data_IF_726872498941
#
_entry.id   IF_726872498941
#
_cell.length_a   1.000
_cell.length_b   1.000
_cell.length_c   1.000
_cell.angle_alpha   90.00
_cell.angle_beta   90.00
_cell.angle_gamma   90.00
#
_symmetry.space_group_name_H-M   'P 1'
#
loop_
_entity.id
_entity.type
_entity.pdbx_description
1 polymer ?
#
# COMPACT_ATOMS: atom_id res chain seq x y z
N UNK A 1 41.91 3.03 15.12
CA UNK A 1 41.55 2.02 14.04
C UNK A 1 40.84 0.39 14.26
N UNK A 2 42.01 0.12 15.55
CA UNK A 2 41.50 -1.23 16.15
C UNK A 2 40.61 -1.45 17.09
N UNK A 3 40.56 -0.59 17.84
CA UNK A 3 39.46 -0.51 19.06
C UNK A 3 37.67 -0.50 18.58
N UNK A 4 37.41 0.39 17.11
CA UNK A 4 36.41 0.26 16.58
C UNK A 4 35.55 -0.97 15.75
N UNK A 5 36.98 -2.12 15.60
CA UNK A 5 36.39 -3.30 14.53
C UNK A 5 35.58 -4.21 15.60
N UNK A 6 36.29 -4.20 17.12
CA UNK A 6 35.29 -4.86 18.04
C UNK A 6 34.19 -4.95 18.60
N UNK A 7 33.89 -3.16 18.93
CA UNK A 7 32.35 -3.03 19.10
C UNK A 7 31.33 -4.22 17.65
N UNK A 8 31.66 -3.75 16.78
CA UNK A 8 30.31 -4.25 15.58
C UNK A 8 30.75 -5.94 15.81
N UNK A 9 31.78 -6.84 16.13
CA UNK A 9 31.59 -8.26 16.19
C UNK A 9 30.86 -8.85 17.42
N UNK A 10 30.69 -7.70 18.58
CA UNK A 10 29.99 -8.96 19.78
C UNK A 10 28.66 -7.99 19.78
N UNK A 11 27.89 -7.63 18.90
CA UNK A 11 26.58 -7.35 18.39
C UNK A 11 26.01 -8.54 17.58
N UNK A 12 26.63 -8.80 17.15
CA UNK A 12 26.21 -9.66 15.75
C UNK A 12 26.31 -10.91 16.70
N UNK A 13 26.92 -10.99 17.55
CA UNK A 13 26.36 -12.84 18.33
C UNK A 13 25.63 -13.02 19.14
N UNK A 14 24.53 -11.77 19.53
CA UNK A 14 24.11 -12.09 20.83
C UNK A 14 22.31 -11.67 19.79
N UNK A 15 22.54 -11.65 18.75
CA UNK A 15 21.01 -11.98 17.23
C UNK A 15 20.92 -12.76 17.43
N UNK A 16 21.88 -14.14 17.08
CA UNK A 16 21.77 -15.74 16.50
C UNK A 16 20.76 -15.74 16.75
N UNK A 17 20.64 -15.97 18.45
CA UNK A 17 20.27 -17.26 19.42
C UNK A 17 18.53 -16.93 19.40
N UNK A 18 17.84 -15.79 19.14
CA UNK A 18 16.49 -15.26 19.68
C UNK A 18 15.94 -15.72 18.48
N UNK A 19 15.93 -15.80 17.51
CA UNK A 19 15.44 -16.58 16.21
C UNK A 19 15.10 -17.97 15.73
N UNK A 20 14.88 -18.91 16.73
CA UNK A 20 14.57 -20.28 16.54
C UNK A 20 13.87 -20.76 17.94
N UNK A 21 13.06 -19.62 18.05
CA UNK A 21 11.79 -19.87 18.86
C UNK A 21 10.33 -19.73 18.99
N UNK A 22 10.20 -20.25 17.86
CA UNK A 22 8.62 -19.85 17.57
C UNK A 22 7.98 -20.56 16.00
N UNK A 23 8.11 -22.26 16.49
CA UNK A 23 7.08 -23.07 15.52
C UNK A 23 6.21 -23.66 16.80
N UNK A 24 5.16 -23.46 16.64
CA UNK A 24 3.74 -24.11 17.92
C UNK A 24 2.79 -23.75 16.77
N UNK A 25 2.37 -24.86 16.29
CA UNK A 25 1.10 -25.22 15.62
C UNK A 25 -0.04 -25.19 16.41
N UNK A 26 -0.67 -24.84 16.61
CA UNK A 26 -1.62 -24.59 17.33
C UNK A 26 -2.88 -24.65 15.97
N UNK A 27 -3.89 -25.11 15.23
CA UNK A 27 -5.44 -24.96 14.72
C UNK A 27 -6.06 -24.61 15.43
N UNK A 28 -6.41 -23.82 15.27
CA UNK A 28 -7.98 -23.22 16.56
C UNK A 28 -9.14 -24.06 15.20
N UNK A 29 -9.25 -25.15 16.65
CA UNK A 29 -11.17 -25.49 16.47
C UNK A 29 -11.79 -24.42 16.44
N UNK A 30 -12.95 -24.28 15.51
CA UNK A 30 -14.31 -23.68 15.16
C UNK A 30 -14.38 -22.22 16.18
N UNK A 31 -14.71 -20.99 15.88
CA UNK A 31 -15.02 -20.31 16.76
C UNK A 31 -14.84 -19.07 17.03
N UNK A 32 -14.20 -18.49 15.62
CA UNK A 32 -13.26 -17.46 15.36
C UNK A 32 -14.26 -16.02 16.04
N UNK A 33 -13.13 -15.55 17.09
CA UNK A 33 -14.18 -13.95 18.04
C UNK A 33 -13.62 -13.61 16.69
N UNK A 34 -15.59 -12.66 16.05
CA UNK A 34 -15.52 -11.61 14.91
C UNK A 34 -14.37 -10.47 15.57
N UNK A 35 -13.83 -10.01 14.68
CA UNK A 35 -12.74 -8.64 15.66
C UNK A 35 -14.15 -7.65 15.58
N UNK A 36 -14.10 -7.24 16.25
CA UNK A 36 -15.15 -6.02 16.44
C UNK A 36 -14.83 -4.69 16.22
N UNK A 37 -14.77 -4.18 14.77
CA UNK A 37 -13.79 -3.01 14.52
C UNK A 37 -15.06 -1.60 14.82
N UNK A 38 -14.50 -0.96 14.60
CA UNK A 38 -15.21 0.39 14.77
C UNK A 38 -15.19 0.65 13.67
N UNK A 39 -16.72 0.61 12.99
CA UNK A 39 -16.88 1.55 11.80
C UNK A 39 -17.26 2.97 12.52
N UNK A 40 -16.27 3.92 11.37
CA UNK A 40 -16.40 5.50 12.23
C UNK A 40 -17.70 5.86 11.02
N UNK A 41 -18.82 6.44 11.32
CA UNK A 41 -19.90 7.10 10.69
C UNK A 41 -20.04 8.35 10.62
N UNK A 42 -19.53 9.25 11.64
CA UNK A 42 -19.59 10.24 11.78
C UNK A 42 -18.74 11.30 11.64
N UNK A 43 -18.36 12.21 11.23
CA UNK A 43 -17.75 13.17 10.59
C UNK A 43 -16.96 14.01 12.17
N UNK A 44 -15.63 14.08 11.98
CA UNK A 44 -14.91 14.46 13.18
C UNK A 44 -13.31 14.94 12.56
N UNK A 45 -12.22 14.84 13.93
CA UNK A 45 -11.12 15.29 13.47
C UNK A 45 -10.47 14.12 13.03
N UNK A 46 -9.35 13.60 12.24
CA UNK A 46 -8.66 12.42 12.40
C UNK A 46 -7.93 12.26 13.99
N UNK A 47 -7.56 13.40 14.28
CA UNK A 47 -6.33 13.84 15.92
C UNK A 47 -7.13 14.63 16.72
N UNK A 48 -7.24 14.12 17.84
CA UNK A 48 -8.09 15.06 18.92
C UNK A 48 -7.11 16.25 19.03
N UNK A 49 -7.02 16.82 20.52
CA UNK A 49 -6.45 18.14 20.70
C UNK A 49 -5.28 17.86 21.23
N UNK A 50 -4.77 16.20 21.49
CA UNK A 50 -3.30 15.62 21.98
C UNK A 50 -2.59 14.96 21.13
N UNK A 51 -3.12 15.17 19.48
CA UNK A 51 -2.34 14.39 18.59
C UNK A 51 -2.52 13.12 19.01
N UNK A 52 -4.02 12.44 19.19
CA UNK A 52 -3.93 11.02 19.55
C UNK A 52 -5.38 10.43 18.91
N UNK A 53 -5.21 9.59 17.44
CA UNK A 53 -5.82 9.48 16.52
C UNK A 53 -7.21 8.27 17.33
N UNK A 54 -8.41 8.94 16.89
CA UNK A 54 -9.52 7.91 17.25
C UNK A 54 -9.62 6.54 16.49
N UNK A 55 -9.44 5.13 17.02
CA UNK A 55 -9.47 4.14 15.30
C UNK A 55 -10.59 4.18 15.17
N UNK A 56 -10.67 3.42 13.91
CA UNK A 56 -11.44 2.81 13.09
C UNK A 56 -11.16 2.74 11.54
N UNK A 57 -12.33 2.74 10.84
CA UNK A 57 -12.32 2.08 9.88
C UNK A 57 -13.45 3.31 9.20
N UNK A 58 -13.32 3.35 7.73
CA UNK A 58 -14.83 4.33 7.04
C UNK A 58 -14.32 3.96 5.70
N UNK A 59 -15.60 4.02 4.73
CA UNK A 59 -15.75 3.80 3.41
C UNK A 59 -15.84 5.11 2.38
N UNK A 60 -15.19 6.00 3.34
CA UNK A 60 -15.33 7.54 2.99
C UNK A 60 -14.27 8.02 3.32
N UNK A 61 -13.95 9.62 3.17
CA UNK A 61 -12.88 10.28 3.66
C UNK A 61 -14.10 11.16 4.52
N UNK A 62 -14.60 10.77 5.22
CA UNK A 62 -15.49 11.46 6.01
C UNK A 62 -15.22 12.39 7.56
N UNK A 63 -13.35 12.53 7.94
CA UNK A 63 -12.86 13.22 8.89
C UNK A 63 -11.74 13.83 8.34
N UNK A 64 -11.63 14.88 9.24
CA UNK A 64 -10.69 15.82 8.43
C UNK A 64 -9.54 15.43 9.45
N UNK A 65 -8.07 15.06 8.44
CA UNK A 65 -6.59 15.45 8.71
C UNK A 65 -6.79 16.80 8.45
N UNK A 66 -6.02 17.37 9.29
CA UNK A 66 -4.97 18.29 9.21
C UNK A 66 -3.35 18.52 9.85
N UNK A 67 -2.25 18.56 8.69
CA UNK A 67 -1.22 18.14 9.15
C UNK A 67 -0.64 18.89 10.34
N UNK A 68 -1.15 20.01 10.86
CA UNK A 68 -0.86 20.90 11.77
C UNK A 68 -1.69 20.29 13.14
N UNK A 69 -2.24 19.53 12.96
CA UNK A 69 -2.90 18.59 13.99
C UNK A 69 -1.94 18.04 15.22
N UNK A 70 -0.73 16.90 13.70
CA UNK A 70 0.28 16.91 14.46
C UNK A 70 1.20 16.98 15.93
N UNK A 71 1.05 16.09 17.04
CA UNK A 71 1.80 16.83 17.86
C UNK A 71 2.91 15.72 18.30
N UNK A 72 3.94 15.92 16.89
CA UNK A 72 5.13 14.88 16.68
C UNK A 72 6.43 15.88 16.08
N UNK A 73 7.95 15.85 16.30
CA UNK A 73 7.81 16.11 15.90
C UNK A 73 8.38 16.09 14.17
N UNK A 74 8.60 17.45 13.68
CA UNK A 74 8.28 17.68 12.01
C UNK A 74 8.87 16.64 11.39
N UNK A 75 10.39 16.03 11.80
CA UNK A 75 10.91 15.03 11.06
C UNK A 75 10.72 13.84 11.15
N UNK A 76 9.53 13.62 11.68
CA UNK A 76 9.05 12.18 12.34
C UNK A 76 8.07 12.11 11.33
N UNK A 77 7.20 12.83 10.80
CA UNK A 77 6.17 12.77 9.75
C UNK A 77 6.63 12.12 8.72
N UNK A 78 5.45 11.45 8.07
CA UNK A 78 6.26 10.63 6.72
C UNK A 78 4.51 10.88 6.17
N UNK A 79 4.82 10.31 4.66
CA UNK A 79 3.43 11.27 3.80
C UNK A 79 3.77 10.51 2.57
N UNK A 80 3.16 10.18 1.86
CA UNK A 80 2.85 9.66 0.36
C UNK A 80 1.89 9.48 -0.23
N UNK A 81 2.06 9.72 -1.70
CA UNK A 81 0.85 9.10 -2.75
C UNK A 81 1.48 8.43 -3.70
N UNK A 82 0.94 6.99 -3.47
CA UNK A 82 1.77 6.19 -4.19
C UNK A 82 0.16 5.73 -5.58
N UNK A 83 0.39 5.52 -6.67
CA UNK A 83 -0.25 4.76 -7.73
C UNK A 83 0.15 3.67 -8.33
N UNK A 84 -0.85 3.55 -8.45
CA UNK A 84 -0.28 1.73 -9.73
C UNK A 84 -1.29 1.61 -10.23
N UNK A 85 -0.98 1.28 -11.93
CA UNK A 85 -2.19 0.96 -13.03
C UNK A 85 -1.40 -0.59 -13.38
N UNK A 86 -2.49 -1.20 -13.80
CA UNK A 86 -1.95 -2.42 -14.19
C UNK A 86 -3.14 -2.82 -15.44
N UNK A 87 -2.78 -3.27 -16.32
CA UNK A 87 -3.54 -4.39 -17.53
C UNK A 87 -3.51 -5.67 -17.16
N UNK A 88 -3.13 -6.65 -16.10
CA UNK A 88 -3.02 -7.59 -15.98
C UNK A 88 -1.40 -8.34 -16.21
N UNK A 89 -0.98 -7.56 -17.65
CA UNK A 89 0.70 -7.68 -17.56
C UNK A 89 1.84 -6.79 -17.17
N UNK A 90 1.05 -5.82 -17.70
CA UNK A 90 2.16 -4.32 -17.09
C UNK A 90 1.57 -3.85 -16.12
N UNK A 91 2.76 -3.24 -15.33
CA UNK A 91 2.54 -2.42 -14.21
C UNK A 91 3.26 -1.37 -14.26
N UNK A 92 2.52 -0.28 -13.84
CA UNK A 92 3.05 1.37 -14.45
C UNK A 92 3.11 2.13 -12.88
N UNK A 93 3.64 1.99 -12.04
CA UNK A 93 3.92 2.85 -10.61
C UNK A 93 4.44 4.10 -10.49
N UNK A 94 4.05 5.14 -9.67
CA UNK A 94 4.39 6.28 -9.41
C UNK A 94 4.13 6.71 -7.45
N UNK A 95 4.97 7.01 -7.40
CA UNK A 95 5.85 7.39 -6.09
C UNK A 95 6.05 8.63 -5.58
N UNK A 96 5.34 9.50 -4.96
CA UNK A 96 5.82 11.11 -4.42
C UNK A 96 5.12 10.93 -3.50
N UNK A 97 6.39 11.04 -2.12
CA UNK A 97 6.30 11.08 -0.70
C UNK A 97 7.50 11.26 0.08
N UNK A 98 7.65 11.29 1.22
CA UNK A 98 8.57 11.03 1.93
C UNK A 98 8.23 10.25 3.33
N UNK A 99 9.49 9.43 4.22
CA UNK A 99 9.76 8.85 5.25
C UNK A 99 10.57 9.51 6.28
N UNK A 100 9.84 10.55 7.12
CA UNK A 100 10.70 11.64 7.18
C UNK A 100 11.68 12.33 6.62
N UNK A 101 13.01 12.07 6.88
CA UNK A 101 14.02 12.70 6.41
C UNK A 101 14.49 12.29 5.03
N UNK A 102 14.26 11.01 4.06
CA UNK A 102 13.67 11.02 3.38
C UNK A 102 12.88 10.77 2.24
N UNK A 103 12.99 11.27 1.12
CA UNK A 103 11.45 11.27 0.28
C UNK A 103 12.16 11.07 -0.57
N UNK A 104 11.08 10.56 -1.70
CA UNK A 104 11.55 10.19 -3.06
C UNK A 104 10.25 10.53 -4.35
N UNK A 105 10.91 10.93 -5.53
CA UNK A 105 9.80 10.68 -6.77
C UNK A 105 10.84 9.13 -7.34
N UNK A 106 9.56 9.01 -7.97
CA UNK A 106 10.04 7.14 -8.80
C UNK A 106 8.69 7.13 -9.57
N UNK A 107 8.80 6.60 -10.27
CA UNK A 107 7.98 6.31 -11.71
C UNK A 107 8.66 5.19 -12.00
N UNK A 108 8.30 3.84 -12.26
CA UNK A 108 8.32 2.46 -12.90
C UNK A 108 7.41 1.88 -13.81
N UNK A 109 7.92 1.62 -14.70
CA UNK A 109 6.98 0.34 -15.90
C UNK A 109 7.65 -0.59 -15.92
N UNK A 110 7.11 -1.87 -15.64
CA UNK A 110 7.74 -3.22 -16.16
C UNK A 110 6.63 -4.07 -16.40
N UNK A 111 6.95 -5.43 -17.02
CA UNK A 111 6.38 -6.14 -17.38
C UNK A 111 6.60 -7.95 -16.11
N UNK A 112 5.42 -7.76 -15.78
CA UNK A 112 5.45 -8.70 -14.78
C UNK A 112 5.57 -10.29 -14.69
N UNK A 113 4.79 -10.63 -16.27
CA UNK A 113 4.86 -11.40 -16.63
C UNK A 113 5.96 -11.92 -16.93
N UNK A 114 7.22 -11.16 -17.95
CA UNK A 114 8.51 -11.52 -18.62
C UNK A 114 9.50 -10.65 -17.64
N UNK A 115 8.73 -10.58 -16.27
CA UNK A 115 10.24 -9.50 -15.58
C UNK A 115 11.46 -8.78 -15.56
N UNK A 116 10.67 -7.92 -17.35
CA UNK A 116 11.07 -6.93 -18.12
C UNK A 116 11.04 -5.52 -17.14
N UNK A 117 11.84 -4.91 -17.08
CA UNK A 117 11.44 -3.86 -16.24
C UNK A 117 12.19 -2.68 -17.34
N UNK A 118 11.12 -1.94 -18.05
CA UNK A 118 11.30 -1.35 -19.27
C UNK A 118 11.55 0.39 -18.78
N UNK A 119 11.41 0.94 -17.66
CA UNK A 119 11.93 1.90 -16.83
C UNK A 119 11.82 2.10 -15.74
N UNK A 120 12.75 2.75 -15.07
CA UNK A 120 12.66 2.79 -13.68
C UNK A 120 13.93 4.38 -13.42
N UNK A 121 12.52 5.54 -13.30
CA UNK A 121 13.06 6.32 -12.59
C UNK A 121 13.35 6.62 -11.36
N UNK A 122 13.72 7.37 -10.29
CA UNK A 122 13.79 7.39 -8.91
C UNK A 122 14.90 8.20 -8.84
N UNK A 123 14.20 9.78 -7.99
CA UNK A 123 14.87 10.92 -7.44
C UNK A 123 14.63 10.26 -5.76
N UNK A 124 16.20 10.27 -5.23
CA UNK A 124 16.04 10.67 -3.41
C UNK A 124 16.11 12.13 -3.24
N UNK A 125 14.87 12.73 -2.86
CA UNK A 125 15.11 13.99 -1.92
C UNK A 125 15.51 14.19 -0.27
N UNK A 126 16.16 14.50 -0.03
CA UNK A 126 16.93 14.83 1.29
C UNK A 126 16.23 15.53 1.90
N UNK A 127 16.24 15.49 2.89
CA UNK A 127 15.05 16.26 4.37
C UNK A 127 13.91 17.09 3.59
N UNK A 128 13.06 16.27 2.98
CA UNK A 128 11.75 17.50 2.67
C UNK A 128 11.20 17.83 3.43
N UNK A 129 10.76 17.33 4.84
CA UNK A 129 9.98 17.43 5.91
C UNK A 129 8.88 18.25 5.44
N UNK A 130 7.85 17.98 4.63
CA UNK A 130 6.79 18.48 4.60
C UNK A 130 7.07 19.60 3.20
N UNK A 131 7.50 19.68 2.84
CA UNK A 131 8.01 20.70 1.65
C UNK A 131 7.53 20.29 0.33
N UNK A 132 7.11 19.13 -0.09
CA UNK A 132 6.28 18.49 -0.79
C UNK A 132 5.04 18.94 -1.30
N UNK A 133 4.40 19.08 -0.32
CA UNK A 133 3.41 20.36 0.11
C UNK A 133 1.75 19.03 -0.51
N UNK A 134 2.02 17.87 0.20
CA UNK A 134 0.87 16.67 -0.04
C UNK A 134 -0.21 17.05 0.73
N UNK A 135 -1.51 16.97 -0.53
CA UNK A 135 -2.68 16.95 0.49
C UNK A 135 -3.30 16.42 1.11
N UNK A 136 -3.91 17.52 2.16
CA UNK A 136 -4.57 16.57 3.72
C UNK A 136 -5.66 15.62 3.26
N UNK A 137 -5.90 15.86 2.15
CA UNK A 137 -7.59 14.38 1.26
C UNK A 137 -6.94 13.98 0.59
N UNK A 138 -7.23 12.50 0.38
CA UNK A 138 -6.93 11.86 -0.85
C UNK A 138 -8.33 12.50 -2.53
N UNK A 139 -9.57 12.84 -1.88
CA UNK A 139 -10.79 13.02 -2.60
C UNK A 139 -10.80 14.88 -2.65
N UNK A 140 -10.10 15.12 -2.46
CA UNK A 140 -10.23 16.59 -2.79
C UNK A 140 -9.19 17.40 -3.87
N UNK A 141 -9.98 18.45 -4.88
CA UNK A 141 -9.22 18.46 -5.72
C UNK A 141 -7.73 19.11 -5.24
N UNK A 142 -7.26 19.01 -5.68
CA UNK A 142 -5.72 19.38 -5.82
C UNK A 142 -5.04 18.95 -6.99
N UNK A 143 -3.63 19.69 -6.95
CA UNK A 143 -2.52 19.78 -8.27
C UNK A 143 -1.24 19.80 -7.20
N UNK A 144 -0.49 18.65 -7.35
CA UNK A 144 0.74 18.62 -6.66
C UNK A 144 1.56 18.13 -7.71
N UNK A 145 2.97 18.76 -7.80
CA UNK A 145 3.68 18.71 -8.75
C UNK A 145 5.50 18.77 -8.30
N UNK A 146 6.02 17.92 -9.06
CA UNK A 146 7.73 18.23 -8.66
C UNK A 146 8.33 18.34 -9.74
N UNK A 147 9.59 19.40 -10.17
CA UNK A 147 9.80 19.81 -11.41
C UNK A 147 11.49 20.14 -10.86
N UNK A 148 12.17 18.92 -10.82
CA UNK A 148 13.44 19.35 -10.70
C UNK A 148 14.58 18.28 -11.20
N UNK A 149 15.45 18.93 -11.98
CA UNK A 149 16.50 18.09 -12.64
C UNK A 149 15.98 17.30 -14.07
N UNK A 150 15.30 18.06 -14.79
CA UNK A 150 14.74 17.16 -16.12
C UNK A 150 13.48 15.71 -15.49
N UNK A 151 13.26 15.81 -14.63
CA UNK A 151 12.36 14.60 -14.08
C UNK A 151 10.86 16.04 -13.68
N UNK A 152 10.07 15.65 -14.11
CA UNK A 152 8.59 16.56 -13.73
C UNK A 152 7.48 15.64 -13.45
N UNK A 153 6.74 15.55 -12.43
CA UNK A 153 5.61 14.38 -12.05
C UNK A 153 4.85 15.58 -11.60
N UNK A 154 3.30 14.74 -11.88
CA UNK A 154 2.32 15.64 -11.89
C UNK A 154 0.87 15.01 -11.34
N UNK A 155 0.55 15.37 -10.26
CA UNK A 155 -0.80 14.68 -9.46
C UNK A 155 -1.94 15.69 -9.78
N UNK A 156 -2.92 15.33 -10.18
CA UNK A 156 -3.79 16.11 -10.61
C UNK A 156 -5.37 15.28 -10.03
N UNK A 157 -5.90 16.26 -9.52
CA UNK A 157 -7.15 15.83 -8.74
C UNK A 157 -8.87 16.44 -9.22
N UNK A 158 -9.35 16.79 -9.90
CA UNK A 158 -10.74 16.93 -10.77
C UNK A 158 -12.22 16.60 -9.87
N UNK A 159 -12.55 16.10 -9.02
CA UNK A 159 -13.60 15.36 -8.62
C UNK A 159 -13.58 13.91 -8.04
N UNK A 160 -14.02 13.18 -8.83
CA UNK A 160 -13.77 11.45 -9.40
C UNK A 160 -12.56 10.73 -10.08
N UNK A 161 -11.48 12.03 -11.01
CA UNK A 161 -11.02 12.28 -11.99
C UNK A 161 -9.23 11.87 -11.45
N UNK A 162 -8.70 11.59 -11.77
CA UNK A 162 -7.26 12.03 -11.35
C UNK A 162 -6.17 11.39 -12.41
N UNK A 163 -5.17 12.44 -13.07
CA UNK A 163 -4.50 12.50 -14.14
C UNK A 163 -3.17 12.55 -13.37
N UNK A 164 -1.97 11.58 -13.81
CA UNK A 164 -0.71 11.60 -14.02
C UNK A 164 0.08 11.70 -14.57
N UNK A 165 0.76 12.74 -15.10
CA UNK A 165 1.73 12.68 -15.90
C UNK A 165 3.08 12.67 -15.14
N UNK A 166 4.18 12.18 -16.04
CA UNK A 166 5.31 12.35 -16.00
C UNK A 166 6.19 12.16 -17.13
N UNK A 167 7.40 13.15 -16.97
CA UNK A 167 8.30 12.94 -17.75
C UNK A 167 9.35 13.01 -17.65
N UNK A 168 10.79 12.55 -18.16
CA UNK A 168 11.99 12.22 -17.65
C UNK A 168 12.71 12.11 -19.14
N UNK A 169 14.12 12.22 -19.43
CA UNK A 169 14.79 12.25 -20.83
C UNK A 169 14.26 10.45 -20.74
N UNK A 170 14.08 9.94 -22.28
CA UNK A 170 13.53 9.05 -22.83
C UNK A 170 12.28 8.27 -22.09
N UNK A 171 11.51 8.74 -21.07
CA UNK A 171 10.53 7.73 -20.50
C UNK A 171 9.28 9.48 -20.23
N UNK A 172 8.08 8.92 -20.62
CA UNK A 172 6.92 9.93 -20.45
C UNK A 172 5.85 8.79 -20.34
N UNK A 173 4.97 9.52 -19.63
CA UNK A 173 3.76 8.34 -18.88
C UNK A 173 2.43 9.76 -18.65
N UNK A 174 1.58 9.13 -19.20
CA UNK A 174 0.25 10.07 -19.11
C UNK A 174 -0.79 9.04 -18.46
N UNK A 175 -1.58 9.08 -17.89
CA UNK A 175 -2.59 8.16 -16.80
C UNK A 175 -3.83 8.90 -17.12
N UNK A 176 -5.23 8.70 -17.43
CA UNK A 176 -6.20 9.06 -16.50
C UNK A 176 -6.82 8.10 -15.71
N UNK A 177 -7.09 8.32 -14.66
CA UNK A 177 -8.10 7.29 -13.51
C UNK A 177 -9.40 7.69 -13.23
N UNK A 178 -10.49 6.62 -13.39
CA UNK A 178 -11.82 7.18 -13.19
C UNK A 178 -12.24 6.41 -12.06
N UNK A 179 -12.61 7.40 -10.63
CA UNK A 179 -13.38 6.20 -9.75
C UNK A 179 -14.97 6.12 -9.97
N UNK A 180 -15.01 4.74 -10.17
CA UNK A 180 -16.25 4.55 -10.37
C UNK A 180 -16.63 3.71 -9.01
N UNK A 181 -16.03 3.60 -8.35
CA UNK A 181 -16.48 3.15 -7.15
C UNK A 181 -16.81 4.31 -6.19
N UNK A 182 -18.09 4.37 -5.59
CA UNK A 182 -18.27 5.42 -4.61
C UNK A 182 -17.70 5.41 -3.13
N UNK A 183 -17.24 4.32 -2.92
CA UNK A 183 -16.61 3.30 -1.96
C UNK A 183 -15.21 3.06 -1.93
N UNK A 184 -14.55 3.72 -0.53
CA UNK A 184 -12.98 3.18 -0.45
C UNK A 184 -12.92 3.08 0.45
N UNK A 185 -11.23 2.50 1.42
CA UNK A 185 -11.26 2.53 2.46
C UNK A 185 -10.39 3.18 3.04
N UNK A 186 -10.96 3.74 4.48
CA UNK A 186 -10.13 4.71 4.54
C UNK A 186 -10.18 4.73 6.71
N UNK A 187 -8.59 4.63 6.77
CA UNK A 187 -8.61 3.62 8.34
C UNK A 187 -7.54 4.72 9.29
N UNK A 188 -7.90 4.07 10.20
CA UNK A 188 -7.75 4.97 11.44
C UNK A 188 -6.67 3.78 12.33
N UNK A 189 -5.35 3.94 12.09
CA UNK A 189 -4.74 2.69 12.98
C UNK A 189 -3.80 3.62 14.06
N UNK A 190 -3.75 3.09 15.52
CA UNK A 190 -2.87 3.89 16.40
C UNK A 190 -1.28 2.90 15.93
N UNK A 191 -0.37 3.21 17.23
CA UNK A 191 0.28 2.56 17.24
C UNK A 191 0.67 2.43 19.00
N UNK A 192 1.27 1.24 19.46
CA UNK A 192 0.75 0.85 21.22
C UNK A 192 2.64 1.68 21.71
N UNK A 193 3.64 2.37 20.82
CA UNK A 193 4.67 2.70 20.87
C UNK A 193 4.35 4.12 21.45
N UNK A 194 3.98 4.98 21.13
CA UNK A 194 3.62 6.06 21.51
C UNK A 194 1.99 6.50 20.64
N UNK A 195 1.92 7.48 22.13
CA UNK A 195 0.27 7.54 22.24
C UNK A 195 0.12 8.71 20.82
N UNK A 196 0.96 9.70 20.39
CA UNK A 196 0.90 10.46 19.42
C UNK A 196 1.42 9.49 17.92
N UNK A 197 1.79 8.23 18.06
CA UNK A 197 1.90 7.45 16.55
C UNK A 197 0.55 7.11 15.99
N UNK A 198 0.83 7.01 15.02
CA UNK A 198 -0.67 6.63 13.77
C UNK A 198 -0.09 6.66 12.58
N UNK A 199 -1.05 6.05 11.95
CA UNK A 199 -1.28 5.70 10.38
C UNK A 199 -2.55 5.85 10.12
N UNK A 200 -2.93 6.93 9.52
CA UNK A 200 -3.82 7.45 8.59
C UNK A 200 -4.11 6.95 7.25
N UNK A 201 -4.59 6.25 6.45
CA UNK A 201 -4.75 5.87 5.02
C UNK A 201 -5.53 5.61 4.55
N UNK A 202 -5.85 6.35 3.47
CA UNK A 202 -6.71 6.12 2.23
C UNK A 202 -6.89 5.04 1.23
N UNK A 203 -6.77 3.97 0.96
CA UNK A 203 -6.59 3.11 -0.35
C UNK A 203 -8.02 3.51 -1.04
N UNK A 204 -7.95 3.64 -2.11
CA UNK A 204 -8.71 3.91 -3.54
C UNK A 204 -8.55 2.81 -4.56
N UNK A 205 -9.81 1.95 -4.70
CA UNK A 205 -9.36 0.99 -5.46
C UNK A 205 -10.14 0.61 -6.97
N UNK A 206 -10.52 0.16 -7.49
CA UNK A 206 -11.08 0.04 -8.90
C UNK A 206 -11.13 0.80 -9.46
N UNK A 207 -10.03 1.37 -9.99
CA UNK A 207 -10.34 3.31 -10.89
C UNK A 207 -10.15 2.16 -12.10
N UNK A 208 -10.92 2.56 -13.02
CA UNK A 208 -10.41 2.77 -14.66
C UNK A 208 -9.25 3.55 -15.07
N UNK A 209 -8.55 3.07 -15.89
CA UNK A 209 -7.40 3.28 -15.96
C UNK A 209 -7.39 3.68 -17.71
N UNK A 210 -6.91 5.11 -18.43
CA UNK A 210 -6.64 4.68 -19.34
C UNK A 210 -5.43 5.71 -19.83
N UNK A 211 -4.66 5.71 -20.74
CA UNK A 211 -3.42 6.07 -21.36
C UNK A 211 -2.58 5.40 -21.83
N UNK A 212 -0.92 6.00 -21.56
CA UNK A 212 0.09 5.58 -22.08
C UNK A 212 1.26 5.64 -21.37
N UNK A 213 2.35 5.14 -21.49
CA UNK A 213 3.54 5.59 -21.21
C UNK A 213 4.59 5.22 -22.68
N UNK A 214 5.85 5.71 -22.65
CA UNK A 214 6.65 6.07 -23.44
C UNK A 214 8.11 6.07 -23.60
N UNK A 215 8.56 5.09 -23.94
CA UNK A 215 9.99 4.54 -23.06
C UNK A 215 10.90 4.28 -24.36
N UNK A 216 12.28 5.31 -24.89
CA UNK A 216 13.00 4.68 -25.99
C UNK A 216 12.10 5.05 -27.11
N UNK A 217 11.04 5.57 -27.18
CA UNK A 217 10.34 5.51 -28.39
C UNK A 217 9.10 4.83 -28.97
N UNK A 218 9.33 3.84 -27.61
CA UNK A 218 7.98 2.68 -27.99
C UNK A 218 7.09 3.01 -27.11
N UNK A 219 6.09 2.58 -26.97
CA UNK A 219 4.23 3.10 -26.70
C UNK A 219 3.94 2.00 -25.84
N UNK A 220 3.15 1.85 -25.18
CA UNK A 220 2.67 1.02 -24.01
C UNK A 220 1.56 1.78 -23.64
N UNK A 221 0.40 1.16 -24.14
CA UNK A 221 -1.19 1.67 -23.74
C UNK A 221 -1.91 1.01 -22.75
N UNK A 222 -2.26 1.63 -21.71
CA UNK A 222 -3.17 1.50 -21.12
C UNK A 222 -4.82 1.68 -21.49
N UNK A 223 -5.77 0.51 -21.45
CA UNK A 223 -6.86 0.73 -22.50
C UNK A 223 -8.09 -0.46 -21.38
N UNK A 224 -9.34 -0.54 -22.41
CA UNK A 224 -9.97 -1.49 -21.72
C UNK A 224 -9.25 -2.67 -20.39
N UNK A 225 -9.87 -2.61 -19.49
CA UNK A 225 -9.46 -3.70 -18.81
C UNK A 225 -8.13 -3.34 -17.72
N UNK A 226 -7.20 -2.37 -18.16
CA UNK A 226 -6.91 -1.67 -17.06
C UNK A 226 -7.07 -0.63 -15.52
N UNK A 227 -6.66 -1.17 -14.86
CA UNK A 227 -7.31 -0.51 -13.36
C UNK A 227 -5.82 0.06 -12.83
N UNK A 228 -6.18 1.26 -11.83
CA UNK A 228 -5.67 2.02 -10.91
C UNK A 228 -6.29 1.58 -9.63
N UNK A 229 -5.17 2.37 -8.28
CA UNK A 229 -5.17 2.13 -7.62
C UNK A 229 -4.68 3.69 -6.97
N UNK A 230 -4.83 4.00 -5.54
CA UNK A 230 -4.12 5.28 -4.94
C UNK A 230 -4.00 4.31 -3.56
N UNK A 231 -3.06 4.46 -3.06
CA UNK A 231 -2.32 4.43 -1.64
C UNK A 231 -1.83 5.45 -0.98
N UNK A 232 -2.66 6.14 -0.58
CA UNK A 232 -2.41 7.61 0.64
C UNK A 232 -2.13 7.46 1.73
N UNK A 233 -0.80 7.44 2.26
CA UNK A 233 -0.78 7.35 3.82
C UNK A 233 0.02 8.64 4.22
N UNK A 234 -0.62 9.29 5.33
CA UNK A 234 -0.23 9.77 6.53
C UNK A 234 0.17 9.43 8.06
N UNK A 235 0.82 9.89 8.60
CA UNK A 235 1.27 9.35 9.94
C UNK A 235 2.49 9.81 10.56
N UNK A 236 2.60 9.33 11.55
CA UNK A 236 3.88 8.98 12.69
C UNK A 236 4.17 7.76 13.03
N UNK A 237 4.82 7.15 12.68
CA UNK A 237 5.07 5.23 12.99
C UNK A 237 6.46 5.20 13.48
N UNK A 238 6.59 3.97 14.45
CA UNK A 238 8.07 3.95 14.92
C UNK A 238 9.04 3.72 13.83
N UNK A 239 10.04 3.58 13.94
CA UNK A 239 11.39 2.90 12.69
C UNK A 239 11.15 1.27 12.60
N UNK A 240 11.35 0.94 13.31
CA UNK A 240 10.73 -0.90 13.37
C UNK A 240 9.48 -0.89 13.04
N UNK A 241 9.30 -1.74 11.88
CA UNK A 241 8.15 -2.44 11.62
C UNK A 241 8.05 -3.03 10.13
N UNK A 242 6.85 -4.57 10.42
CA UNK A 242 6.86 -4.77 9.51
C UNK A 242 5.44 -5.47 8.98
N UNK A 243 5.27 -5.38 7.69
CA UNK A 243 3.25 -5.32 7.52
C UNK A 243 3.51 -6.47 6.17
N UNK A 244 2.84 -6.99 5.69
CA UNK A 244 2.24 -7.41 4.50
C UNK A 244 1.28 -6.85 4.12
N UNK A 245 0.86 -6.42 2.71
CA UNK A 245 -0.11 -5.97 2.12
C UNK A 245 -0.32 -6.54 0.78
N UNK A 246 -1.46 -6.51 0.10
CA UNK A 246 -1.97 -7.30 -1.15
C UNK A 246 -3.24 -6.46 -1.40
N UNK A 247 -3.53 -6.32 -2.83
CA UNK A 247 -3.66 -5.23 -3.86
C UNK A 247 -4.54 -5.47 -4.90
N UNK A 248 -5.19 -6.02 -5.32
CA UNK A 248 -6.00 -6.12 -6.71
C UNK A 248 -7.02 -5.61 -7.37
N UNK A 249 -7.25 -5.76 -8.78
CA UNK A 249 -8.91 -5.28 -8.69
C UNK A 249 -8.74 -5.92 -10.42
N UNK A 250 -9.86 -6.14 -11.15
CA UNK A 250 -9.91 -7.29 -12.07
C UNK A 250 -11.77 -7.09 -12.61
N UNK A 251 -11.84 -8.53 -13.03
CA UNK A 251 -13.01 -8.54 -13.50
C UNK A 251 -13.63 -9.71 -12.95
N UNK A 252 -14.57 -10.17 -12.25
CA UNK A 252 -14.80 -11.72 -12.03
C UNK A 252 -16.60 -11.42 -12.14
N UNK A 253 -16.77 -12.13 -13.35
CA UNK A 253 -18.35 -12.34 -13.58
C UNK A 253 -19.29 -10.89 -14.21
N UNK A 254 -17.74 -11.02 -15.11
CA UNK A 254 -18.23 -9.58 -15.92
C UNK A 254 -18.50 -7.87 -15.33
N UNK A 255 -18.32 -8.21 -13.85
CA UNK A 255 -18.02 -7.03 -13.04
C UNK A 255 -17.16 -6.53 -12.43
N UNK A 256 -16.99 -5.53 -12.21
CA UNK A 256 -15.42 -5.11 -11.83
C UNK A 256 -15.31 -5.74 -9.66
N UNK A 257 -14.30 -6.29 -9.40
CA UNK A 257 -13.86 -6.54 -8.57
C UNK A 257 -12.54 -6.56 -8.50
N UNK A 258 -12.24 -6.02 -6.42
CA UNK A 258 -11.07 -5.65 -6.27
C UNK A 258 -10.85 -6.28 -4.58
N UNK A 259 -9.78 -6.29 -4.02
CA UNK A 259 -9.27 -6.36 -2.41
C UNK A 259 -8.11 -4.97 -2.42
N UNK A 260 -8.78 -4.80 -1.01
CA UNK A 260 -7.36 -4.58 -0.52
C UNK A 260 -7.02 -5.29 1.11
N UNK A 261 -6.09 -5.91 1.28
CA UNK A 261 -6.01 -6.82 2.35
C UNK A 261 -4.33 -6.23 2.92
N UNK A 262 -4.67 -6.19 4.32
CA UNK A 262 -3.46 -5.94 5.33
C UNK A 262 -3.27 -6.60 6.61
N UNK A 263 -2.06 -6.73 6.83
CA UNK A 263 -1.75 -7.22 8.30
C UNK A 263 -0.52 -6.58 9.08
N UNK A 264 -0.41 -6.24 10.13
CA UNK A 264 1.33 -6.08 10.93
C UNK A 264 1.58 -4.80 11.29
N UNK A 265 0.91 -3.61 10.35
CA UNK A 265 1.14 -2.34 10.39
C UNK A 265 0.16 -1.67 11.39
N UNK A 266 0.92 -0.93 12.64
CA UNK A 266 0.28 -0.94 14.26
C UNK A 266 -0.96 -1.95 15.03
N UNK A 267 -1.67 -1.27 15.27
CA UNK A 267 -2.23 -1.91 16.30
C UNK A 267 -4.28 -2.10 15.56
N UNK A 268 -4.07 -2.91 14.93
CA UNK A 268 -5.03 -3.77 14.23
C UNK A 268 -6.48 -3.90 15.11
N UNK A 269 -6.41 -3.91 16.18
CA UNK A 269 -7.61 -4.53 16.82
C UNK A 269 -8.95 -3.96 16.58
N UNK A 270 -9.32 -2.38 16.18
CA UNK A 270 -10.14 -1.85 15.85
C UNK A 270 -10.59 -1.51 14.49
N UNK A 271 -9.16 -1.59 13.45
CA UNK A 271 -9.60 -1.21 12.33
C UNK A 271 -7.90 -2.16 11.85
N UNK A 272 -8.77 -2.95 10.25
CA UNK A 272 -7.40 -3.52 9.35
C UNK A 272 -8.17 -2.75 7.97
N UNK A 273 -7.18 -3.20 7.15
CA UNK A 273 -6.97 -2.80 6.05
C UNK A 273 -7.54 -3.68 5.15
N UNK A 274 -8.31 -4.62 5.28
CA UNK A 274 -8.85 -5.50 4.73
C UNK A 274 -10.87 -4.89 3.94
N UNK A 275 -10.68 -5.21 3.36
CA UNK A 275 -12.33 -4.92 2.18
C UNK A 275 -11.87 -5.18 0.94
N UNK A 276 -13.12 -6.18 0.54
CA UNK A 276 -13.31 -6.16 -0.91
C UNK A 276 -14.35 -5.21 -1.29
N UNK A 277 -14.07 -5.06 -2.65
CA UNK A 277 -14.72 -4.35 -3.54
C UNK A 277 -15.42 -5.08 -4.38
N UNK A 278 -17.01 -5.05 -5.07
CA UNK A 278 -17.73 -5.58 -6.11
C UNK A 278 -19.04 -5.13 -6.46
N UNK A 279 -18.98 -4.82 -8.41
CA UNK A 279 -20.08 -4.41 -8.52
C UNK A 279 -20.49 -2.68 -7.85
N UNK A 280 -19.06 -2.34 -7.47
CA UNK A 280 -19.97 -0.72 -6.82
C UNK A 280 -20.11 -0.56 -5.47
N UNK A 281 -20.02 -1.86 -4.75
CA UNK A 281 -20.26 -2.34 -3.14
C UNK A 281 -19.02 -2.32 -2.42
N UNK A 282 -19.08 -2.19 -1.29
CA UNK A 282 -17.86 -2.73 -0.53
C UNK A 282 -18.18 -3.78 0.23
N UNK A 283 -17.52 -5.04 0.68
CA UNK A 283 -17.28 -5.88 2.07
C UNK A 283 -16.59 -5.69 2.51
N UNK A 284 -16.21 -5.25 3.98
CA UNK A 284 -15.54 -5.40 4.59
C UNK A 284 -14.94 -6.59 5.67
N UNK A 285 -13.96 -6.99 5.72
CA UNK A 285 -13.49 -8.16 6.03
C UNK A 285 -12.77 -7.71 7.54
N UNK A 286 -12.82 -9.27 8.05
CA UNK A 286 -12.05 -8.98 9.51
C UNK A 286 -10.82 -9.50 9.45
N UNK A 287 -9.85 -10.08 10.27
CA UNK A 287 -8.35 -10.21 10.16
C UNK A 287 -8.33 -11.51 9.03
N UNK A 288 -6.95 -10.75 8.19
CA UNK A 288 -6.41 -11.60 6.79
C UNK A 288 -5.23 -12.07 8.06
N UNK A 289 -4.69 -13.35 7.20
CA UNK A 289 -3.56 -14.10 7.21
C UNK A 289 -2.72 -14.02 5.95
N UNK A 290 -1.35 -13.88 6.28
CA UNK A 290 -0.98 -14.45 4.71
C UNK A 290 0.20 -15.34 5.22
N UNK A 291 -0.21 -16.21 4.57
CA UNK A 291 1.01 -17.97 4.69
C UNK A 291 1.59 -17.82 3.80
N UNK A 292 2.85 -17.75 3.99
CA UNK A 292 3.95 -17.81 2.81
C UNK A 292 4.94 -18.73 3.54
N UNK A 293 5.60 -19.33 2.04
CA UNK A 293 6.85 -19.84 2.34
C UNK A 293 8.16 -19.12 2.98
N UNK A 294 9.48 -19.68 3.13
CA UNK A 294 11.03 -19.04 3.39
C UNK A 294 11.04 -18.66 1.93
N UNK A 295 10.52 -18.70 1.32
CA UNK A 295 11.09 -18.94 -0.23
C UNK A 295 9.84 -18.08 -0.65
N UNK A 296 9.96 -16.79 -1.69
CA UNK A 296 8.88 -15.86 -1.62
C UNK A 296 8.37 -16.01 -3.03
N UNK A 297 9.37 -16.73 -3.76
CA UNK A 297 8.17 -17.05 -5.25
C UNK A 297 7.86 -18.49 -4.67
N UNK A 298 7.52 -19.00 -3.91
CA UNK A 298 6.50 -20.13 -3.83
C UNK A 298 4.84 -19.54 -3.50
N UNK A 299 3.42 -20.49 -3.58
CA UNK A 299 2.18 -19.88 -3.52
C UNK A 299 2.37 -19.05 -2.23
N UNK A 300 1.79 -18.02 -2.15
CA UNK A 300 1.06 -17.31 -1.02
C UNK A 300 -0.12 -18.42 -0.68
N UNK A 301 -0.75 -17.78 0.33
CA UNK A 301 -2.40 -18.35 0.57
C UNK A 301 -3.07 -16.60 1.83
N UNK A 302 -4.00 -16.32 1.29
CA UNK A 302 -4.60 -15.19 2.06
C UNK A 302 -5.44 -15.98 2.16
N UNK A 303 -5.93 -15.39 3.52
CA UNK A 303 -7.30 -15.97 4.13
C UNK A 303 -7.60 -15.43 5.29
N UNK A 304 -9.01 -15.27 5.65
CA UNK A 304 -9.47 -14.82 7.11
C UNK A 304 -10.12 -15.55 8.18
N UNK A 305 -10.43 -14.93 8.92
CA UNK A 305 -10.88 -15.99 10.41
C UNK A 305 -12.01 -16.35 9.99
N UNK A 306 -13.08 -15.83 9.59
CA UNK A 306 -14.75 -16.09 8.85
C UNK A 306 -15.11 -16.87 8.00
N UNK A 307 -13.63 -17.32 7.06
CA UNK A 307 -13.66 -18.53 5.61
C UNK A 307 -14.72 -17.51 4.97
N UNK A 308 -14.70 -15.99 4.44
CA UNK A 308 -15.05 -14.87 3.94
C UNK A 308 -14.00 -15.05 2.66
N UNK A 309 -12.80 -15.47 2.53
CA UNK A 309 -11.45 -15.22 1.99
C UNK A 309 -10.71 -16.64 2.00
N UNK A 310 -10.59 -16.80 0.88
CA UNK A 310 -9.20 -18.25 0.35
C UNK A 310 -8.90 -17.61 -0.48
N UNK A 311 -8.11 -17.17 -1.02
CA UNK A 311 -7.24 -16.96 -2.60
C UNK A 311 -5.44 -17.12 -1.65
N UNK A 312 -5.55 -18.02 -2.75
CA UNK A 312 -3.69 -19.09 -3.54
C UNK A 312 -3.02 -17.52 -4.36
N UNK A 313 -1.91 -16.42 -4.35
CA UNK A 313 -0.82 -16.35 -5.05
C UNK A 313 -0.07 -16.83 -5.86
N UNK A 314 0.01 -17.25 -7.08
CA UNK A 314 0.81 -17.86 -7.68
C UNK A 314 1.78 -16.94 -8.25
N UNK A 315 3.25 -16.47 -8.13
CA UNK A 315 4.06 -15.45 -7.68
C UNK A 315 4.64 -15.75 -9.38
N UNK A 316 4.64 -14.87 -10.02
CA UNK A 316 5.49 -14.83 -11.64
C UNK A 316 6.75 -13.81 -10.96
N UNK A 317 6.48 -12.95 -10.67
CA UNK A 317 7.58 -11.87 -10.67
C UNK A 317 7.74 -11.50 -9.06
N UNK A 318 9.15 -11.43 -8.54
CA UNK A 318 9.69 -10.94 -7.43
C UNK A 318 10.27 -9.35 -7.66
N UNK A 319 9.61 -7.95 -7.54
CA UNK A 319 10.15 -6.86 -7.50
C UNK A 319 10.47 -6.67 -6.22
N UNK A 320 11.63 -6.92 -5.81
CA UNK A 320 12.60 -6.72 -4.45
C UNK A 320 13.34 -5.20 -4.62
N UNK A 321 12.78 -4.53 -3.90
CA UNK A 321 13.46 -3.10 -3.03
C UNK A 321 14.06 -2.91 -2.24
N UNK A 322 15.15 -2.64 -2.34
CA UNK A 322 16.15 -2.29 -0.94
C UNK A 322 16.67 -0.69 -0.52
N UNK A 323 16.35 -0.20 0.38
CA UNK A 323 16.79 0.93 0.20
C UNK A 323 17.55 0.84 1.91
N UNK A 324 18.94 1.15 2.02
CA UNK A 324 19.48 1.01 2.82
C UNK A 324 20.23 2.76 3.30
N UNK A 325 20.10 3.53 4.42
CA UNK A 325 20.20 5.13 4.36
C UNK A 325 20.77 5.15 5.87
N UNK A 326 22.13 4.87 6.01
CA UNK A 326 22.34 5.09 7.87
C UNK A 326 21.79 4.50 8.58
N UNK A 327 20.65 4.35 9.47
CA UNK A 327 20.29 3.47 10.14
C UNK A 327 18.29 2.56 9.82
N UNK A 328 18.51 3.00 8.66
CA UNK A 328 17.11 2.88 7.98
C UNK A 328 17.59 1.57 6.82
N UNK A 329 17.16 0.37 7.21
CA UNK A 329 17.16 -0.99 6.35
C UNK A 329 15.97 -0.78 5.91
N UNK A 330 15.17 -0.61 4.88
CA UNK A 330 13.91 -1.27 4.30
C UNK A 330 14.28 -2.02 3.33
N UNK A 331 13.43 -3.62 3.64
CA UNK A 331 13.43 -4.20 2.26
C UNK A 331 11.89 -4.30 2.20
N UNK A 332 11.25 -4.29 0.94
CA UNK A 332 10.09 -4.85 0.61
C UNK A 332 10.65 -5.76 -1.21
N UNK A 333 9.68 -7.00 -0.51
CA UNK A 333 9.36 -8.10 -1.63
C UNK A 333 7.94 -7.55 -1.90
N UNK A 334 7.69 -7.21 -3.20
CA UNK A 334 6.18 -7.16 -3.92
C UNK A 334 5.89 -8.59 -4.89
N UNK A 335 5.44 -9.44 -4.53
CA UNK A 335 5.04 -10.32 -5.06
C UNK A 335 3.96 -10.16 -6.33
N UNK A 336 4.12 -10.18 -7.97
CA UNK A 336 2.84 -9.76 -8.73
C UNK A 336 3.08 -11.54 -9.27
N UNK A 337 1.61 -11.54 -9.45
CA UNK A 337 0.96 -12.81 -10.14
C UNK A 337 -0.24 -13.21 -10.04
N UNK A 338 -0.77 -14.60 -10.05
CA UNK A 338 -2.33 -14.94 -10.27
C UNK A 338 -2.86 -15.16 -8.91
N UNK A 339 -4.03 -14.55 -8.41
CA UNK A 339 -4.69 -14.84 -7.67
C UNK A 339 -5.59 -16.01 -8.14
N UNK A 340 -5.95 -16.81 -7.29
CA UNK A 340 -6.80 -17.84 -7.44
C UNK A 340 -7.58 -18.44 -5.46
N UNK A 341 -9.21 -18.89 -6.20
CA UNK A 341 -9.92 -18.68 -5.15
C UNK A 341 -11.14 -18.57 -4.90
N UNK A 342 -11.44 -18.28 -3.96
CA UNK A 342 -13.03 -17.99 -3.39
C UNK A 342 -13.22 -16.16 -2.55
N UNK A 343 -13.72 -15.63 -2.88
CA UNK A 343 -14.52 -14.66 -1.80
C UNK A 343 -15.59 -14.50 -1.77
N UNK A 344 -16.65 -14.32 -0.95
CA UNK A 344 -17.80 -13.91 0.05
C UNK A 344 -18.18 -13.12 0.46
N UNK A 345 -19.10 -12.61 -0.03
CA UNK A 345 -19.80 -11.14 0.16
C UNK A 345 -20.90 -11.31 1.29
N UNK A 346 -21.07 -10.14 1.63
CA UNK A 346 -21.92 -9.91 3.03
C UNK A 346 -23.06 -10.57 2.86
N UNK A 347 -23.57 -10.67 1.28
CA UNK A 347 -24.94 -11.08 1.15
C UNK A 347 -24.79 -12.73 1.15
N UNK A 348 -23.74 -13.55 1.08
CA UNK A 348 -23.74 -14.94 1.13
C UNK A 348 -23.32 -15.37 -0.12
N UNK A 349 -23.32 -14.03 -1.45
CA UNK A 349 -22.33 -14.60 -2.80
C UNK A 349 -21.41 -14.93 -2.79
N UNK A 350 -20.87 -16.10 -3.42
CA UNK A 350 -19.47 -16.79 -3.68
C UNK A 350 -19.08 -16.66 -4.86
N UNK A 351 -18.00 -15.43 -4.88
CA UNK A 351 -16.98 -15.31 -6.24
C UNK A 351 -16.28 -16.20 -6.12
N UNK A 352 -16.08 -16.56 -7.19
CA UNK A 352 -14.70 -17.51 -7.77
C UNK A 352 -13.59 -16.31 -8.82
N UNK A 353 -12.96 -16.86 -8.30
CA UNK A 353 -11.35 -15.81 -8.77
C UNK A 353 -10.45 -16.56 -9.07
N UNK A 354 -9.97 -16.56 -10.55
CA UNK A 354 -9.36 -17.41 -11.45
C UNK A 354 -8.50 -16.76 -12.16
N UNK A 355 -7.39 -16.79 -11.78
CA UNK A 355 -6.19 -16.13 -11.99
C UNK A 355 -5.87 -14.62 -12.34
N UNK A 356 -6.91 -13.58 -11.20
CA UNK A 356 -6.90 -12.73 -11.37
C UNK A 356 -4.84 -11.80 -11.14
N UNK A 357 -4.63 -11.06 -11.85
CA UNK A 357 -3.36 -10.65 -11.84
C UNK A 357 -3.50 -9.84 -10.74
N UNK A 358 -2.36 -9.61 -9.80
CA UNK A 358 -2.10 -8.67 -8.57
C UNK A 358 -1.12 -8.73 -8.04
N UNK A 359 -0.98 -8.23 -6.88
CA UNK A 359 0.46 -8.40 -6.08
C UNK A 359 0.02 -8.53 -4.47
N UNK A 360 1.07 -9.33 -3.90
CA UNK A 360 1.10 -9.57 -2.35
C UNK A 360 2.31 -9.02 -2.08
N UNK A 361 2.58 -7.90 -0.98
CA UNK A 361 3.98 -7.31 -0.34
C UNK A 361 4.07 -7.72 1.06
N UNK A 362 5.27 -8.40 1.10
CA UNK A 362 5.91 -8.14 2.67
C UNK A 362 7.24 -7.18 2.81
N UNK A 363 7.05 -6.12 3.82
CA UNK A 363 8.20 -5.41 3.90
C UNK A 363 8.71 -5.43 5.40
N UNK A 364 9.59 -5.10 5.53
CA UNK A 364 10.12 -5.07 6.78
C UNK A 364 11.54 -3.90 6.66
N UNK A 365 10.89 -2.85 8.02
CA UNK A 365 12.07 -1.70 8.37
C UNK A 365 12.19 -2.06 9.71
N UNK A 366 13.85 -2.20 9.79
CA UNK A 366 15.02 -1.95 10.76
C UNK A 366 16.15 -1.10 11.15
#
# INVERSE_FOLDING_TARGET
IRDRMCAILFVNKLFKNTLLRRRGKTRPSGGGIRMQERHITTPGPVLDEHGVITPGYSERSICTYRRADIKAPFYRIKEWDFYQVSDGEKCLQFTYGHASYAGQVAVMLFNFKTGEVIANISKLLALPFGSLHLPENAEQDSDICYDKGGVHLRFKVEGDTRYLSFSAPDFEANITLERKNPYSLVIHIPFDEYKTAFYYNHKINCMTARGRAVCGGKEYIFGDGAFGLLDWGRGVWPFHNEWYWSNGTGTVDGKIFGFNLGTGFGNTSQASENMLFYNGKYHKLGRVHFDLDTEYMKPWRLYDDEGRLDLTLTPCYDRTTRMKVLFVDNCCHQMFGGFSGRAVLDDGTVLQIDDLQAFAEHAVNN
#
